data_IF_627097239789
#
_entry.id   IF_627097239789
#
_cell.length_a   1.000
_cell.length_b   1.000
_cell.length_c   1.000
_cell.angle_alpha   90.00
_cell.angle_beta   90.00
_cell.angle_gamma   90.00
#
_symmetry.space_group_name_H-M   'P 1'
#
loop_
_entity.id
_entity.type
_entity.pdbx_description
1 polymer ?
#
# COMPACT_ATOMS: atom_id res chain seq x y z
N UNK A 1 -10.29 -13.40 11.12
CA UNK A 1 -10.87 -13.85 11.84
C UNK A 1 -10.89 -12.99 13.13
N UNK A 2 -12.00 -12.48 13.72
CA UNK A 2 -12.00 -11.58 14.25
C UNK A 2 -11.51 -12.19 15.92
N UNK A 3 -10.79 -11.28 17.04
CA UNK A 3 -9.90 -11.51 17.71
C UNK A 3 -10.62 -10.68 19.11
N UNK A 4 -11.45 -10.65 20.11
CA UNK A 4 -12.57 -9.89 20.63
C UNK A 4 -12.83 -8.03 20.04
N UNK A 5 -13.39 -8.26 19.73
CA UNK A 5 -14.38 -7.27 19.37
C UNK A 5 -13.74 -5.53 19.28
N UNK A 6 -12.93 -5.47 19.14
CA UNK A 6 -12.05 -4.18 18.54
C UNK A 6 -11.72 -4.73 17.21
N UNK A 7 -12.21 -3.66 16.19
CA UNK A 7 -11.51 -3.49 15.33
C UNK A 7 -10.08 -3.10 15.68
N UNK A 8 -9.36 -4.36 14.79
CA UNK A 8 -8.07 -3.97 15.03
C UNK A 8 -7.39 -3.46 13.86
N UNK A 9 -7.12 -2.03 14.32
CA UNK A 9 -7.20 -1.18 13.16
C UNK A 9 -5.70 -1.56 12.37
N UNK A 10 -6.08 -1.81 11.43
CA UNK A 10 -4.96 -2.72 10.43
C UNK A 10 -4.11 -1.57 9.95
N UNK A 11 -4.13 -0.44 10.23
CA UNK A 11 -3.99 0.82 9.70
C UNK A 11 -2.34 1.29 9.98
N UNK A 12 -1.31 0.36 9.62
CA UNK A 12 -0.14 -0.04 9.96
C UNK A 12 0.44 -1.19 9.94
N UNK A 13 0.18 -1.93 10.28
CA UNK A 13 0.61 -3.45 9.68
C UNK A 13 1.63 -3.83 8.49
N UNK A 14 1.99 -2.58 8.36
CA UNK A 14 2.86 -2.48 7.32
C UNK A 14 4.32 -3.70 7.52
N UNK A 15 4.15 -4.53 6.55
CA UNK A 15 5.36 -5.37 6.74
C UNK A 15 6.47 -4.94 6.32
N UNK A 16 7.08 -4.34 7.49
CA UNK A 16 8.31 -4.13 7.66
C UNK A 16 9.50 -4.36 7.25
N UNK A 17 9.43 -6.10 7.36
CA UNK A 17 10.38 -6.52 6.80
C UNK A 17 10.59 -6.71 5.00
N UNK A 18 9.30 -6.59 4.77
CA UNK A 18 9.02 -6.69 3.40
C UNK A 18 9.41 -4.70 2.46
N UNK A 19 9.28 -4.06 3.31
CA UNK A 19 9.50 -2.24 3.29
C UNK A 19 10.60 -2.46 3.78
N UNK A 20 11.68 -3.03 4.21
CA UNK A 20 13.20 -2.49 4.17
C UNK A 20 13.93 -3.45 3.14
N UNK A 21 13.10 -4.43 3.02
CA UNK A 21 13.68 -5.32 1.86
C UNK A 21 13.70 -4.36 0.43
N UNK A 22 12.77 -3.80 0.35
CA UNK A 22 12.65 -3.49 -0.88
C UNK A 22 13.54 -2.07 -0.54
N UNK A 23 13.54 -1.29 0.32
CA UNK A 23 14.59 -0.01 0.68
C UNK A 23 15.85 -0.77 0.34
N UNK A 24 16.27 -1.81 0.89
CA UNK A 24 17.60 -2.18 1.27
C UNK A 24 17.79 -2.61 -0.93
N UNK A 25 16.71 -3.16 -1.53
CA UNK A 25 17.21 -3.26 -2.80
C UNK A 25 17.40 -2.08 -3.79
N UNK A 26 16.64 -1.14 -3.77
CA UNK A 26 16.40 0.20 -4.26
C UNK A 26 17.44 1.04 -3.89
N UNK A 27 17.82 1.53 -2.89
CA UNK A 27 19.28 1.54 -2.10
C UNK A 27 20.32 0.85 -2.60
N UNK A 28 20.41 -0.22 -2.94
CA UNK A 28 21.71 -0.88 -3.61
C UNK A 28 21.70 -0.59 -5.08
N UNK A 29 20.56 -0.45 -5.52
CA UNK A 29 20.55 0.19 -6.96
C UNK A 29 20.54 1.16 -7.79
N UNK A 30 20.89 2.45 -6.33
CA UNK A 30 21.04 4.00 -6.11
C UNK A 30 22.22 3.84 -5.75
N UNK A 31 23.06 2.92 -4.94
CA UNK A 31 24.65 3.13 -4.71
C UNK A 31 25.65 2.62 -5.89
N UNK A 32 24.24 1.22 -7.03
CA UNK A 32 25.02 0.64 -7.84
C UNK A 32 25.26 1.99 -9.31
N UNK A 33 24.51 2.91 -9.53
CA UNK A 33 24.02 3.30 -10.52
C UNK A 33 25.42 5.46 -10.16
N UNK A 34 25.62 5.34 -8.42
CA UNK A 34 26.55 6.10 -8.36
C UNK A 34 27.83 5.54 -8.94
N UNK A 35 28.38 4.44 -8.29
CA UNK A 35 29.60 3.73 -8.64
C UNK A 35 29.60 3.91 -10.14
N UNK A 36 28.69 3.49 -10.95
CA UNK A 36 28.80 3.11 -12.12
C UNK A 36 28.95 4.50 -13.27
N UNK A 37 28.63 5.29 -12.79
CA UNK A 37 28.78 6.79 -13.11
C UNK A 37 30.01 6.90 -12.94
N UNK A 38 30.81 6.79 -12.25
CA UNK A 38 32.06 7.08 -11.63
C UNK A 38 32.97 6.86 -12.65
N UNK A 39 32.90 5.81 -12.55
CA UNK A 39 33.77 4.87 -14.57
C UNK A 39 33.60 5.83 -15.62
N UNK A 40 32.62 6.68 -16.07
CA UNK A 40 32.58 7.44 -16.68
C UNK A 40 33.65 7.79 -17.40
N UNK A 41 34.18 7.68 -18.39
CA UNK A 41 35.34 8.56 -19.25
C UNK A 41 35.10 8.70 -20.75
N UNK A 42 35.75 9.51 -21.26
CA UNK A 42 35.55 9.91 -22.38
C UNK A 42 36.08 8.75 -23.88
N UNK A 43 36.85 7.99 -23.08
CA UNK A 43 37.20 6.64 -24.00
C UNK A 43 36.30 5.42 -23.57
N UNK A 44 35.98 5.57 -22.36
CA UNK A 44 34.47 4.65 -22.20
C UNK A 44 33.15 5.22 -21.68
N UNK A 45 32.67 5.81 -22.38
CA UNK A 45 31.01 6.55 -21.90
C UNK A 45 30.22 5.45 -21.72
N UNK A 46 30.02 4.92 -22.90
CA UNK A 46 28.98 3.61 -23.44
C UNK A 46 28.35 2.28 -22.14
N UNK A 47 29.79 2.01 -21.89
CA UNK A 47 29.45 1.03 -21.00
C UNK A 47 29.20 1.37 -19.38
N UNK A 48 29.59 2.38 -19.11
CA UNK A 48 29.18 2.99 -17.44
C UNK A 48 27.95 3.73 -17.35
N UNK A 49 27.99 4.31 -18.99
CA UNK A 49 26.52 5.18 -19.16
C UNK A 49 25.27 4.44 -19.39
N UNK A 50 25.45 2.98 -20.15
CA UNK A 50 24.29 2.07 -20.11
C UNK A 50 23.91 1.40 -18.90
N UNK A 51 25.49 1.27 -18.02
CA UNK A 51 24.58 0.47 -16.46
C UNK A 51 24.24 1.53 -15.49
N UNK A 52 24.78 2.58 -15.99
CA UNK A 52 24.27 3.95 -15.02
C UNK A 52 22.09 4.12 -15.34
N UNK A 53 22.15 3.75 -17.06
CA UNK A 53 20.67 3.90 -16.91
C UNK A 53 19.52 2.89 -17.08
N UNK A 54 20.46 1.66 -17.14
CA UNK A 54 19.31 0.44 -16.47
C UNK A 54 19.46 0.28 -15.35
N UNK A 55 20.39 0.68 -14.61
CA UNK A 55 20.43 0.19 -12.81
C UNK A 55 19.07 1.61 -12.57
N UNK A 56 19.50 2.66 -12.64
CA UNK A 56 18.16 3.97 -12.28
C UNK A 56 16.82 3.75 -13.29
N UNK A 57 16.49 3.06 -14.52
CA UNK A 57 15.45 2.85 -14.52
C UNK A 57 14.67 1.48 -14.06
N UNK A 58 15.55 0.64 -13.67
CA UNK A 58 15.07 -0.52 -12.80
C UNK A 58 14.74 -0.03 -11.31
N UNK A 59 15.59 0.77 -10.46
CA UNK A 59 15.20 1.14 -8.88
C UNK A 59 13.96 1.87 -9.36
N UNK A 60 13.63 2.99 -10.77
CA UNK A 60 12.08 3.33 -10.74
C UNK A 60 11.19 2.39 -10.82
N UNK A 61 11.28 1.25 -11.59
CA UNK A 61 10.38 0.00 -11.95
C UNK A 61 9.63 -0.38 -10.43
N UNK A 62 11.15 -1.12 -9.57
CA UNK A 62 10.72 -1.50 -8.13
C UNK A 62 9.72 -0.80 -7.11
N UNK A 63 10.39 0.65 -7.29
CA UNK A 63 9.85 1.57 -6.53
C UNK A 63 8.57 1.75 -6.65
N UNK A 64 8.08 2.08 -8.00
CA UNK A 64 6.79 1.95 -8.53
C UNK A 64 5.82 0.24 -8.38
N UNK A 65 6.24 -0.87 -8.67
CA UNK A 65 5.88 -1.63 -8.14
C UNK A 65 5.44 -2.18 -6.50
N UNK A 66 6.74 -1.36 -5.69
CA UNK A 66 5.99 -1.34 -4.42
C UNK A 66 5.06 -0.52 -3.57
N UNK A 67 5.17 0.50 -4.23
CA UNK A 67 3.92 1.53 -3.78
C UNK A 67 3.00 1.24 -4.55
N UNK A 68 2.97 1.00 -5.51
CA UNK A 68 1.63 0.64 -6.65
C UNK A 68 0.56 -0.39 -5.81
N UNK A 69 1.86 -1.86 -5.28
CA UNK A 69 0.64 -2.74 -4.42
C UNK A 69 0.26 -2.46 -3.31
N UNK A 70 0.85 -1.49 -2.56
CA UNK A 70 0.37 -1.35 -1.26
C UNK A 70 -1.14 -0.52 -1.31
N UNK A 71 -1.42 0.49 -2.37
CA UNK A 71 -2.94 0.83 -2.59
C UNK A 71 -4.36 -0.22 -3.37
N UNK A 72 -3.51 -0.91 -3.46
CA UNK A 72 -4.86 -1.74 -4.59
C UNK A 72 -5.14 -3.34 -3.15
N UNK A 73 -4.13 -3.26 -2.40
CA UNK A 73 -4.61 -3.94 -1.50
C UNK A 73 -5.35 -3.85 0.05
N UNK A 74 -5.89 -2.76 0.54
CA UNK A 74 -6.00 -1.87 1.17
C UNK A 74 -8.23 -1.75 0.40
N UNK A 75 -7.64 -1.95 -0.57
CA UNK A 75 -9.22 -1.75 -1.59
C UNK A 75 -9.89 -3.22 -0.82
N UNK A 76 -9.37 -4.25 -0.66
CA UNK A 76 -9.83 -5.60 -1.23
C UNK A 76 -10.65 -6.37 0.41
N UNK A 77 -9.83 -4.86 1.67
CA UNK A 77 -10.82 -5.30 2.80
C UNK A 77 -11.95 -4.81 3.50
N UNK A 78 -12.10 -3.40 2.61
CA UNK A 78 -13.42 -2.09 3.36
C UNK A 78 -14.71 -2.87 2.54
N UNK A 79 -14.48 -4.18 1.95
CA UNK A 79 -15.62 -4.72 1.53
C UNK A 79 -15.85 -5.95 2.34
N UNK A 80 -17.02 -5.86 3.60
CA UNK A 80 -17.09 -6.91 4.38
C UNK A 80 -17.32 -7.89 3.84
N UNK A 81 -17.08 -9.22 4.16
CA UNK A 81 -17.57 -10.62 3.89
C UNK A 81 -19.05 -10.86 3.54
N UNK A 82 -19.95 -9.79 3.54
CA UNK A 82 -20.82 -9.87 3.24
C UNK A 82 -21.23 -8.20 2.10
N UNK A 83 -21.06 -7.81 1.27
CA UNK A 83 -21.06 -6.94 0.05
C UNK A 83 -22.31 -5.52 0.43
N UNK A 84 -22.60 -5.92 1.84
CA UNK A 84 -23.75 -4.69 2.79
C UNK A 84 -22.60 -3.16 3.11
N UNK A 85 -22.99 -2.33 2.62
CA UNK A 85 -22.07 -1.06 3.02
C UNK A 85 -21.66 -1.33 4.29
N UNK A 86 -20.97 -0.80 5.45
CA UNK A 86 -21.14 -0.17 6.48
C UNK A 86 -22.46 0.83 7.02
N UNK A 87 -22.43 1.57 6.06
CA UNK A 87 -23.60 2.15 6.26
C UNK A 87 -25.01 1.87 6.15
N UNK A 88 -24.80 0.64 5.94
CA UNK A 88 -26.73 -0.04 5.53
C UNK A 88 -26.56 -0.31 6.79
N UNK A 89 -25.52 -1.37 7.26
CA UNK A 89 -25.82 -2.19 8.56
C UNK A 89 -25.97 -0.90 9.81
N UNK A 90 -25.06 0.24 9.96
CA UNK A 90 -25.38 1.33 11.02
C UNK A 90 -27.17 1.76 10.56
N UNK A 91 -27.75 2.16 9.20
CA UNK A 91 -28.40 2.52 9.40
C UNK A 91 -29.58 1.67 9.44
N UNK A 92 -30.12 0.12 9.52
CA UNK A 92 -30.71 -1.00 10.40
C UNK A 92 -30.42 -0.87 12.06
N UNK A 93 -29.16 -1.06 12.40
CA UNK A 93 -28.66 -0.47 14.00
C UNK A 93 -29.80 0.55 14.34
N UNK A 94 -30.00 1.98 13.87
CA UNK A 94 -30.33 3.15 14.21
C UNK A 94 -31.70 2.81 13.86
N UNK A 95 -32.59 2.27 13.26
CA UNK A 95 -33.18 1.93 12.57
C UNK A 95 -34.41 0.82 13.61
N UNK A 96 -33.52 0.08 14.35
CA UNK A 96 -33.95 -0.70 14.96
C UNK A 96 -34.57 -0.37 16.19
N UNK A 97 -33.34 1.06 16.78
CA UNK A 97 -33.52 1.52 17.70
C UNK A 97 -34.61 2.40 18.03
N UNK A 98 -34.91 2.79 17.02
CA UNK A 98 -36.01 3.87 16.69
C UNK A 98 -37.57 3.61 17.84
N UNK A 99 -37.87 4.27 18.88
CA UNK A 99 -39.08 3.99 19.73
C UNK A 99 -39.86 4.20 18.27
N UNK A 100 -40.90 2.90 18.85
CA UNK A 100 -42.20 2.53 18.03
C UNK A 100 -43.48 4.01 18.74
N UNK A 101 -43.17 5.00 17.59
CA UNK A 101 -44.22 5.76 17.94
C UNK A 101 -45.37 5.33 18.06
N UNK A 102 -46.44 5.49 19.37
CA UNK A 102 -47.91 4.79 19.47
C UNK A 102 -48.33 5.78 19.20
N UNK A 103 -49.56 5.43 18.40
CA UNK A 103 -50.54 6.50 17.95
C UNK A 103 -51.74 6.94 19.35
N UNK A 104 -51.54 8.22 19.92
CA UNK A 104 -52.01 8.94 20.86
C UNK A 104 -53.86 8.45 20.34
N UNK A 105 -54.68 7.49 21.35
CA UNK A 105 -55.74 7.28 20.79
C UNK A 105 -56.87 8.76 21.51
N UNK A 106 -57.39 8.98 20.72
CA UNK A 106 -58.57 10.27 21.39
C UNK A 106 -59.61 9.79 21.19
#
# INVERSE_FOLDING_TARGET
MISNGQVKAFSGQGNLVGNLIAFIFVFGLLIGSVVAIGFWSLENAWIPGLAFMALWTLAFFVAQEVVGRSDSLEQQDLHGEHGEPLDAMASRAAESQAPIHEPKAH
#
